data_IF_352140995782
#
_entry.id   IF_352140995782
#
_cell.length_a   1.000
_cell.length_b   1.000
_cell.length_c   1.000
_cell.angle_alpha   90.00
_cell.angle_beta   90.00
_cell.angle_gamma   90.00
#
_symmetry.space_group_name_H-M   'P 1'
#
loop_
_entity.id
_entity.type
_entity.pdbx_description
1 polymer ?
#
# COMPACT_ATOMS: atom_id res chain seq x y z
N UNK A 1 -25.01 0.47 -6.62
CA UNK A 1 -23.85 1.47 -6.21
C UNK A 1 -22.90 0.64 -6.46
N UNK A 2 -22.73 0.67 -7.87
CA UNK A 2 -21.51 -0.47 -8.50
C UNK A 2 -20.31 0.17 -7.65
N UNK A 3 -19.39 -0.54 -6.50
CA UNK A 3 -18.27 0.07 -5.97
C UNK A 3 -17.28 0.60 -7.02
N UNK A 4 -16.62 1.76 -6.42
CA UNK A 4 -15.59 2.09 -7.23
C UNK A 4 -14.43 0.42 -7.56
N UNK A 5 -14.01 0.04 -8.48
CA UNK A 5 -13.33 -1.02 -8.42
C UNK A 5 -11.70 -0.13 -8.35
N UNK A 6 -10.99 -0.28 -7.27
CA UNK A 6 -9.80 0.85 -7.30
C UNK A 6 -8.85 -0.90 -7.32
N UNK A 7 -7.53 -0.78 -8.08
CA UNK A 7 -6.66 -1.70 -8.22
C UNK A 7 -5.53 -0.73 -7.58
N UNK A 8 -4.68 -1.55 -6.40
CA UNK A 8 -2.99 -1.35 -6.13
C UNK A 8 -2.26 -1.57 -6.74
N UNK A 9 -1.18 -1.21 -7.05
CA UNK A 9 -0.12 -1.89 -7.27
C UNK A 9 1.00 -1.69 -6.32
N UNK A 10 1.20 -2.27 -5.59
CA UNK A 10 3.12 -2.48 -4.01
C UNK A 10 3.91 -2.19 -4.97
N UNK A 11 4.45 -2.69 -6.31
CA UNK A 11 5.60 -2.40 -7.02
C UNK A 11 6.50 -3.03 -6.47
N UNK A 12 5.97 -4.60 -5.70
CA UNK A 12 6.66 -5.23 -5.13
C UNK A 12 8.70 -5.66 -5.38
N UNK A 13 8.73 -5.89 -6.45
CA UNK A 13 10.02 -5.68 -7.00
C UNK A 13 11.01 -4.68 -6.57
N UNK A 14 10.86 -3.51 -7.29
CA UNK A 14 11.06 -2.02 -7.42
C UNK A 14 11.15 -1.81 -5.73
N UNK A 15 10.28 -1.83 -4.75
CA UNK A 15 10.24 -1.24 -3.53
C UNK A 15 11.32 -2.45 -2.82
N UNK A 16 10.94 -3.85 -2.64
CA UNK A 16 11.58 -4.03 -2.03
C UNK A 16 12.98 -4.61 -2.17
N UNK A 17 13.76 -4.26 -3.62
CA UNK A 17 14.81 -3.63 -3.69
C UNK A 17 15.37 -2.51 -3.57
N UNK A 18 14.47 -1.91 -3.57
CA UNK A 18 15.09 -0.22 -2.96
C UNK A 18 15.82 -0.74 -1.36
N UNK A 19 14.65 -1.05 -0.51
CA UNK A 19 14.20 -1.07 0.70
C UNK A 19 15.09 -2.43 1.50
N UNK A 20 16.25 -3.20 0.51
CA UNK A 20 16.90 -4.84 0.88
C UNK A 20 16.30 -5.55 1.61
N UNK A 21 15.09 -5.80 0.89
CA UNK A 21 13.79 -6.90 1.23
C UNK A 21 13.75 -8.06 0.46
N UNK A 22 14.11 -7.72 -0.84
CA UNK A 22 13.83 -8.63 -2.34
C UNK A 22 14.48 -10.26 -2.18
N UNK A 23 15.48 -10.35 -1.17
CA UNK A 23 15.19 -11.81 -1.01
C UNK A 23 14.55 -12.57 0.06
N UNK A 24 14.24 -12.01 0.49
CA UNK A 24 12.80 -12.68 1.31
C UNK A 24 11.67 -12.56 0.32
N UNK A 25 11.05 -12.32 -0.18
CA UNK A 25 10.13 -12.43 -1.18
C UNK A 25 9.72 -11.25 -2.33
N UNK A 26 9.78 -11.69 -3.80
CA UNK A 26 9.17 -10.86 -4.69
C UNK A 26 7.84 -10.79 -5.37
N UNK A 27 6.78 -11.30 -4.45
CA UNK A 27 5.38 -11.39 -4.17
C UNK A 27 4.62 -10.06 -2.83
N UNK A 28 5.17 -10.16 -1.97
CA UNK A 28 4.80 -9.08 -1.00
C UNK A 28 5.26 -7.83 -1.20
N UNK A 29 5.01 -6.82 -0.63
CA UNK A 29 5.68 -5.51 -0.36
C UNK A 29 6.22 -5.56 1.38
N UNK A 30 7.36 -5.59 1.41
CA UNK A 30 7.99 -5.41 2.42
C UNK A 30 9.33 -4.35 2.63
N UNK A 31 9.14 -3.90 3.54
CA UNK A 31 9.77 -2.43 3.40
C UNK A 31 10.60 -1.86 5.16
N UNK A 32 11.12 -1.12 5.26
CA UNK A 32 12.13 -0.63 6.01
C UNK A 32 11.20 0.66 6.25
N UNK A 33 11.47 1.22 7.97
CA UNK A 33 10.82 2.13 8.38
C UNK A 33 11.77 3.03 8.22
N UNK A 34 10.83 4.29 7.82
CA UNK A 34 12.00 5.52 7.98
C UNK A 34 12.33 5.88 6.28
N UNK A 35 12.02 5.06 5.54
CA UNK A 35 12.33 4.95 4.14
C UNK A 35 11.19 4.97 3.15
N UNK A 36 11.10 6.19 2.32
CA UNK A 36 9.72 5.83 1.38
C UNK A 36 9.54 4.94 0.83
N UNK A 37 8.26 4.54 0.09
CA UNK A 37 8.12 3.27 -0.77
C UNK A 37 6.62 4.15 -1.95
N UNK A 38 6.71 3.45 -2.87
CA UNK A 38 6.00 3.84 -4.46
C UNK A 38 4.78 3.19 -4.19
N UNK A 39 3.45 3.60 -4.56
CA UNK A 39 2.16 3.02 -4.22
C UNK A 39 1.92 3.46 -6.04
N UNK A 40 0.58 2.51 -6.37
CA UNK A 40 0.14 3.32 -7.38
C UNK A 40 -1.46 2.95 -7.30
N UNK A 41 -2.10 3.99 -7.41
CA UNK A 41 -3.92 3.58 -7.44
C UNK A 41 -4.52 3.73 -8.58
N UNK A 42 -4.43 2.47 -9.30
CA UNK A 42 -5.34 2.28 -10.60
C UNK A 42 -6.83 2.75 -10.17
N UNK A 43 -7.19 3.82 -10.89
CA UNK A 43 -8.77 4.00 -10.73
C UNK A 43 -9.39 4.08 -12.45
N UNK A 44 -10.80 3.56 -12.15
CA UNK A 44 -11.73 3.77 -13.58
C UNK A 44 -11.77 5.21 -13.51
N UNK A 45 -12.35 6.05 -12.75
CA UNK A 45 -12.21 7.00 -13.11
C UNK A 45 -11.26 8.09 -12.31
N UNK A 46 -10.78 9.39 -13.56
CA UNK A 46 -9.94 10.49 -12.71
C UNK A 46 -10.27 10.86 -11.04
N UNK A 47 -9.70 10.87 -10.18
CA UNK A 47 -9.32 11.92 -9.54
C UNK A 47 -9.39 13.02 -9.57
N UNK A 48 -10.73 13.84 -8.95
CA UNK A 48 -10.46 15.41 -8.50
C UNK A 48 -10.02 15.63 -7.57
N UNK A 49 -9.39 17.28 -7.89
CA UNK A 49 -8.86 17.98 -6.81
C UNK A 49 -9.83 17.87 -5.75
N UNK A 50 -10.84 18.09 -5.98
CA UNK A 50 -12.41 17.62 -5.04
C UNK A 50 -12.58 16.30 -4.31
N UNK A 51 -12.30 15.37 -4.35
CA UNK A 51 -12.07 14.26 -3.90
C UNK A 51 -11.03 14.26 -2.81
N UNK A 52 -11.50 13.24 -1.69
CA UNK A 52 -10.10 13.04 -0.53
C UNK A 52 -9.62 11.21 -0.57
N UNK A 53 -8.46 11.32 -1.03
CA UNK A 53 -7.97 9.96 -0.46
C UNK A 53 -7.15 10.01 1.01
N UNK A 54 -7.87 9.15 1.87
CA UNK A 54 -7.53 8.77 2.84
C UNK A 54 -6.77 7.35 2.95
N UNK A 55 -5.41 7.84 3.47
CA UNK A 55 -4.79 6.24 3.80
C UNK A 55 -4.93 5.58 5.45
N UNK A 56 -5.56 4.89 5.71
CA UNK A 56 -5.57 3.99 6.80
C UNK A 56 -4.51 2.89 7.04
N UNK A 57 -3.82 2.99 7.97
CA UNK A 57 -2.62 1.53 8.44
C UNK A 57 -2.70 1.14 9.95
N UNK A 58 -3.01 0.04 9.90
CA UNK A 58 -3.34 -0.30 10.96
C UNK A 58 -2.07 -1.95 11.56
N UNK A 59 -2.07 -2.01 12.86
CA UNK A 59 -1.25 -3.33 13.03
C UNK A 59 -1.53 -3.70 14.46
N UNK A 60 -1.56 -5.27 14.50
CA UNK A 60 -1.93 -5.40 15.85
C UNK A 60 -3.39 -6.47 15.47
N UNK A 61 -3.67 -7.32 16.32
CA UNK A 61 -5.17 -7.40 16.76
C UNK A 61 -5.38 -6.82 18.20
N UNK A 62 -6.77 -6.35 17.90
CA UNK A 62 -7.55 -5.44 18.71
C UNK A 62 -7.70 -6.28 19.59
N UNK A 63 -6.64 -6.75 20.60
CA UNK A 63 -6.48 -7.89 21.86
C UNK A 63 -6.60 -6.70 23.03
N UNK A 64 -7.68 -6.25 23.74
CA UNK A 64 -7.60 -5.89 24.86
C UNK A 64 -7.09 -6.62 25.72
N UNK A 65 -6.12 -6.51 26.45
CA UNK A 65 -5.29 -7.34 27.24
C UNK A 65 -5.86 -6.25 29.01
N UNK A 66 -6.69 -7.29 29.01
CA UNK A 66 -7.47 -6.97 30.29
C UNK A 66 -8.15 -7.91 30.83
#
# INVERSE_FOLDING_TARGET
>A
LEGIRLKVNFHCVTNNTAHRTIEITRKQLIVRRGQPFLLTLEMVQPFSVRDTLLFTVETGSHLNWF
#
